data_IF_172455051950
#
_entry.id   IF_172455051950
#
_cell.length_a   1.000
_cell.length_b   1.000
_cell.length_c   1.000
_cell.angle_alpha   90.00
_cell.angle_beta   90.00
_cell.angle_gamma   90.00
#
_symmetry.space_group_name_H-M   'P 1'
#
loop_
_entity.id
_entity.type
_entity.pdbx_description
1 polymer ?
#
# COMPACT_ATOMS: atom_id res chain seq x y z
N UNK A 1 18.96 10.64 -9.78
CA UNK A 1 17.82 11.46 -10.29
C UNK A 1 16.99 11.46 -9.22
N UNK A 2 16.26 12.70 -8.97
CA UNK A 2 15.10 12.65 -8.13
C UNK A 2 14.24 12.42 -9.14
N UNK A 3 13.02 11.96 -8.66
CA UNK A 3 11.66 11.73 -9.64
C UNK A 3 10.81 13.27 -9.74
N UNK A 4 10.59 13.80 -10.88
CA UNK A 4 10.34 15.43 -11.06
C UNK A 4 9.13 15.22 -10.81
N UNK A 5 8.08 14.33 -10.32
CA UNK A 5 6.86 14.45 -9.78
C UNK A 5 6.84 14.17 -8.75
N UNK A 6 5.82 15.20 -7.52
CA UNK A 6 5.68 15.05 -6.00
C UNK A 6 4.91 13.35 -6.36
N UNK A 7 5.00 12.08 -4.94
CA UNK A 7 4.19 11.40 -5.45
C UNK A 7 2.81 11.95 -5.19
N UNK A 8 1.46 10.68 -5.86
CA UNK A 8 0.25 11.51 -5.59
C UNK A 8 -0.08 11.36 -4.52
N UNK A 9 -0.84 12.99 -3.71
CA UNK A 9 -1.09 13.13 -2.40
C UNK A 9 -1.43 11.61 -2.18
N UNK A 10 -1.62 10.96 -0.67
CA UNK A 10 -2.30 10.10 -0.13
C UNK A 10 -3.66 10.49 0.20
N UNK A 11 -4.46 11.21 -0.13
CA UNK A 11 -5.75 11.90 -0.66
C UNK A 11 -6.41 11.41 -2.07
N UNK A 12 -5.51 11.79 -3.20
CA UNK A 12 -5.72 11.08 -4.37
C UNK A 12 -6.12 9.98 -4.68
N UNK A 13 -5.52 8.55 -3.36
CA UNK A 13 -5.61 7.29 -3.69
C UNK A 13 -7.12 7.03 -2.88
N UNK A 14 -7.09 7.50 -1.90
CA UNK A 14 -8.23 7.56 -1.08
C UNK A 14 -9.31 8.11 -1.98
N UNK A 15 -9.52 8.97 -2.47
CA UNK A 15 -10.72 9.36 -3.18
C UNK A 15 -10.87 8.57 -4.71
N UNK A 16 -9.71 8.00 -5.31
CA UNK A 16 -9.90 7.42 -6.49
C UNK A 16 -10.21 6.08 -5.99
N UNK A 17 -9.85 5.11 -4.88
CA UNK A 17 -10.55 3.93 -4.42
C UNK A 17 -11.85 4.53 -3.71
N UNK A 18 -12.54 5.62 -3.36
CA UNK A 18 -13.86 5.90 -2.84
C UNK A 18 -14.86 5.88 -4.26
N UNK A 19 -14.32 6.65 -5.26
CA UNK A 19 -14.72 6.71 -6.51
C UNK A 19 -15.33 5.27 -7.10
N UNK A 20 -14.00 4.40 -7.42
CA UNK A 20 -13.92 3.24 -7.96
C UNK A 20 -14.92 2.00 -7.43
N UNK A 21 -15.49 2.24 -5.67
CA UNK A 21 -15.73 1.38 -4.68
C UNK A 21 -17.77 1.79 -5.20
N UNK A 22 -17.47 3.22 -5.61
CA UNK A 22 -19.45 3.38 -5.71
C UNK A 22 -19.61 2.96 -6.99
N UNK A 23 -18.68 2.71 -8.02
CA UNK A 23 -19.40 2.14 -9.53
C UNK A 23 -20.13 0.73 -9.09
N UNK A 24 -20.88 0.69 -9.50
CA UNK A 24 -21.54 -0.81 -9.70
C UNK A 24 -20.89 -1.94 -9.96
N UNK A 25 -20.48 -2.91 -9.63
CA UNK A 25 -19.56 -3.91 -10.18
C UNK A 25 -18.07 -3.74 -10.12
N UNK A 26 -17.46 -2.54 -9.94
CA UNK A 26 -16.14 -2.35 -9.68
C UNK A 26 -15.56 -2.33 -7.97
N UNK A 27 -16.49 -3.05 -7.22
CA UNK A 27 -16.29 -3.04 -6.12
C UNK A 27 -14.91 -4.12 -5.69
N UNK A 28 -14.84 -5.43 -6.47
CA UNK A 28 -13.70 -5.70 -6.70
C UNK A 28 -12.31 -5.41 -6.98
N UNK A 29 -12.06 -5.10 -8.05
CA UNK A 29 -11.05 -4.14 -8.92
C UNK A 29 -10.73 -2.75 -7.44
N UNK A 30 -11.91 -2.21 -7.46
CA UNK A 30 -11.31 -1.26 -6.14
C UNK A 30 -11.13 -2.07 -4.51
N UNK A 31 -10.96 -2.71 -4.78
CA UNK A 31 -10.70 -3.87 -3.51
C UNK A 31 -9.34 -4.28 -3.96
N UNK A 32 -8.94 -4.91 -5.06
CA UNK A 32 -7.48 -4.79 -5.68
C UNK A 32 -6.44 -3.68 -5.51
N UNK A 33 -6.77 -2.32 -5.92
CA UNK A 33 -6.91 -1.12 -6.00
C UNK A 33 -6.15 -0.53 -4.39
N UNK A 34 -6.82 -0.75 -3.41
CA UNK A 34 -6.90 -0.58 -2.27
C UNK A 34 -5.88 -1.45 -1.84
N UNK A 35 -5.72 -2.72 -1.76
CA UNK A 35 -4.37 -3.84 -2.03
C UNK A 35 -2.99 -3.46 -2.10
N UNK A 36 -2.77 -3.17 -3.58
CA UNK A 36 -1.88 -2.41 -4.01
C UNK A 36 -1.40 -1.09 -3.31
N UNK A 37 -1.98 -0.46 -2.61
CA UNK A 37 -1.91 1.25 -2.72
C UNK A 37 -1.39 1.07 -0.96
N UNK A 38 -1.60 -0.41 -0.04
CA UNK A 38 -1.71 -0.21 1.17
C UNK A 38 -0.29 -1.13 1.39
N UNK A 39 -0.39 -1.89 0.54
CA UNK A 39 1.11 -3.14 0.73
C UNK A 39 1.78 -3.55 -0.77
N UNK A 40 1.84 -2.38 -1.64
CA UNK A 40 2.70 -2.07 -1.97
C UNK A 40 3.22 -3.57 -3.32
N UNK A 41 2.57 -4.41 -3.14
CA UNK A 41 2.64 -5.94 -3.90
C UNK A 41 2.08 -5.14 -5.54
N UNK A 42 3.06 -6.38 -6.53
CA UNK A 42 2.24 -6.12 -7.70
C UNK A 42 1.44 -7.09 -7.77
N UNK A 43 -0.10 -6.98 -8.52
CA UNK A 43 -1.25 -7.50 -8.03
C UNK A 43 -1.02 -9.39 -8.66
N UNK A 44 -0.09 -9.50 -9.49
CA UNK A 44 0.25 -10.71 -10.00
C UNK A 44 1.03 -11.57 -8.35
N UNK A 45 1.38 -11.23 -7.58
CA UNK A 45 1.57 -11.86 -6.30
C UNK A 45 0.36 -11.57 -5.35
N UNK A 46 -0.69 -11.10 -5.44
CA UNK A 46 -1.47 -11.19 -4.68
C UNK A 46 -2.68 -12.16 -5.28
N UNK A 47 -2.15 -13.66 -5.53
CA UNK A 47 -2.88 -14.65 -6.39
C UNK A 47 -3.74 -15.55 -4.93
N UNK A 48 -2.08 -15.77 -4.56
CA UNK A 48 -2.13 -16.86 -3.20
C UNK A 48 -1.71 -16.39 -1.79
N UNK A 49 -2.36 -14.49 -1.10
CA UNK A 49 -1.76 -14.31 -0.22
C UNK A 49 -2.43 -14.77 0.79
N UNK A 50 -2.06 -14.51 2.43
CA UNK A 50 -2.97 -15.21 3.04
C UNK A 50 -2.63 -13.77 4.39
N UNK A 51 -4.03 -13.59 5.05
CA UNK A 51 -3.94 -12.71 5.79
C UNK A 51 -3.47 -13.41 7.37
N UNK A 52 -2.70 -12.54 7.80
CA UNK A 52 -2.35 -12.79 9.57
C UNK A 52 -3.00 -11.78 10.31
N UNK A 53 -3.24 -12.10 11.91
CA UNK A 53 -3.90 -11.81 12.46
C UNK A 53 -4.04 -10.45 12.90
N UNK A 54 -2.41 -9.65 12.11
CA UNK A 54 -2.07 -8.15 12.49
C UNK A 54 -2.32 -7.29 10.98
N UNK A 55 -2.98 -7.78 10.81
CA UNK A 55 -3.47 -6.83 9.22
C UNK A 55 -1.96 -7.32 8.39
N UNK A 56 -1.44 -8.04 8.19
CA UNK A 56 -0.11 -8.44 7.76
C UNK A 56 -0.22 -9.13 6.89
N UNK A 57 0.28 -9.24 5.41
CA UNK A 57 -0.17 -10.30 4.53
C UNK A 57 1.00 -11.11 4.31
N UNK A 58 1.00 -12.52 3.85
CA UNK A 58 1.99 -13.43 3.55
C UNK A 58 2.01 -13.97 2.01
N UNK A 59 2.73 -13.85 1.46
CA UNK A 59 2.77 -14.01 0.05
C UNK A 59 3.68 -15.01 -0.05
N UNK A 60 3.89 -16.19 -0.91
CA UNK A 60 4.64 -17.19 -1.35
C UNK A 60 6.21 -16.96 -1.58
N UNK A 61 5.90 -15.99 -2.30
CA UNK A 61 7.12 -15.28 -3.10
C UNK A 61 7.96 -14.60 -2.29
N UNK A 62 7.53 -14.25 -1.40
CA UNK A 62 8.59 -13.48 0.31
C UNK A 62 8.28 -13.82 0.88
N UNK A 63 9.62 -14.06 1.73
CA UNK A 63 10.37 -14.57 2.80
C UNK A 63 9.53 -14.18 3.89
N UNK A 64 9.50 -12.52 4.19
CA UNK A 64 8.63 -12.36 4.99
C UNK A 64 7.38 -11.41 4.92
N UNK A 65 6.78 -11.33 5.93
CA UNK A 65 5.50 -10.46 6.03
C UNK A 65 5.46 -9.59 5.63
N UNK A 66 3.97 -8.85 4.93
CA UNK A 66 4.02 -7.29 4.40
C UNK A 66 3.64 -6.64 5.44
N UNK A 67 4.00 -5.51 6.08
CA UNK A 67 3.02 -4.56 6.86
C UNK A 67 2.44 -3.34 6.16
N UNK A 68 0.89 -3.28 6.44
CA UNK A 68 0.49 -2.18 5.56
C UNK A 68 1.68 -1.08 6.15
N UNK A 69 1.67 -0.27 4.93
CA UNK A 69 2.31 0.92 4.68
C UNK A 69 1.75 2.31 6.17
N UNK A 70 0.23 1.84 5.55
CA UNK A 70 -0.68 2.53 6.27
C UNK A 70 -1.99 1.48 7.07
N UNK A 71 -1.78 1.28 8.32
CA UNK A 71 -2.18 0.84 8.98
C UNK A 71 -3.96 1.10 9.16
N UNK A 72 -4.63 2.09 8.96
CA UNK A 72 -5.80 2.79 8.76
C UNK A 72 -6.33 2.57 7.56
N UNK A 73 -5.63 2.37 6.28
CA UNK A 73 -6.23 1.78 5.08
C UNK A 73 -6.66 0.85 5.13
N UNK A 74 -6.07 -0.03 5.42
CA UNK A 74 -7.10 -1.82 5.86
C UNK A 74 -8.32 -1.76 6.51
N UNK A 75 -8.53 -0.67 7.50
CA UNK A 75 -9.86 -0.35 8.03
C UNK A 75 -10.91 0.49 6.92
N UNK A 76 -9.76 1.65 6.76
CA UNK A 76 -10.81 2.73 5.98
C UNK A 76 -11.40 2.43 4.70
N UNK A 77 -10.64 0.89 3.95
CA UNK A 77 -10.96 0.47 2.78
C UNK A 77 -11.44 -0.94 3.00
N UNK A 78 -12.16 -1.51 4.21
CA UNK A 78 -12.29 -2.70 4.54
C UNK A 78 -11.64 -4.09 3.79
N UNK A 79 -10.46 -4.02 3.69
CA UNK A 79 -9.81 -4.72 2.78
C UNK A 79 -9.94 -6.67 3.38
N UNK A 80 -10.42 -6.80 4.45
CA UNK A 80 -10.22 -8.21 5.19
C UNK A 80 -11.59 -8.08 4.44
N UNK A 81 -12.55 -7.35 4.96
CA UNK A 81 -14.17 -7.46 4.62
C UNK A 81 -15.00 -7.50 3.32
N UNK A 82 -13.80 -6.53 2.48
CA UNK A 82 -14.79 -6.62 1.34
C UNK A 82 -13.82 -7.84 0.33
N UNK A 83 -12.90 -8.29 1.08
CA UNK A 83 -12.53 -9.29 -0.12
C UNK A 83 -13.10 -10.25 -0.94
N UNK A 84 -12.93 -10.03 -2.47
CA UNK A 84 -13.33 -11.18 -2.68
C UNK A 84 -13.62 -13.00 -2.73
N UNK A 85 -14.57 -13.10 -2.35
CA UNK A 85 -14.72 -14.66 -1.85
C UNK A 85 -13.83 -16.09 -2.44
N UNK A 86 -13.66 -15.30 -4.04
CA UNK A 86 -13.03 -16.74 -4.98
C UNK A 86 -11.54 -15.91 -5.60
N UNK A 87 -10.34 -15.57 -4.92
CA UNK A 87 -9.93 -14.68 -5.44
C UNK A 87 -8.99 -15.55 -6.70
N UNK A 88 -8.84 -16.68 -6.53
CA UNK A 88 -8.38 -17.35 -7.38
C UNK A 88 -8.63 -17.87 -8.64
N UNK A 89 -9.99 -17.62 -9.04
CA UNK A 89 -11.00 -18.33 -10.25
C UNK A 89 -11.48 -17.11 -10.37
N UNK A 90 -11.39 -15.91 -10.10
CA UNK A 90 -11.25 -14.54 -10.27
C UNK A 90 -10.79 -13.17 -10.60
N UNK A 91 -9.51 -13.80 -10.60
CA UNK A 91 -8.09 -12.73 -9.89
C UNK A 91 -8.39 -12.09 -11.57
N UNK A 92 -8.06 -12.77 -12.71
CA UNK A 92 -7.68 -12.58 -13.96
C UNK A 92 -8.78 -11.23 -14.16
N UNK A 93 -10.19 -11.81 -13.83
CA UNK A 93 -10.92 -10.63 -14.22
C UNK A 93 -11.12 -9.45 -12.96
N UNK A 94 -10.94 -9.18 -12.19
CA UNK A 94 -10.61 -8.53 -11.31
C UNK A 94 -9.82 -7.01 -11.80
N UNK A 95 -8.38 -7.83 -11.59
CA UNK A 95 -7.39 -7.50 -12.62
C UNK A 95 -7.69 -6.54 -13.96
N UNK A 96 -8.31 -7.99 -15.08
CA UNK A 96 -8.35 -6.79 -16.16
C UNK A 96 -9.63 -5.87 -15.83
N UNK A 97 -10.52 -5.73 -14.73
CA UNK A 97 -11.46 -4.77 -14.36
C UNK A 97 -10.67 -3.29 -14.18
N UNK A 98 -9.88 -3.77 -13.35
CA UNK A 98 -8.94 -2.54 -12.28
C UNK A 98 -7.85 -1.73 -14.08
N UNK A 99 -7.60 -3.01 -14.67
CA UNK A 99 -6.87 -2.05 -16.06
C UNK A 99 -7.62 -0.87 -16.69
N UNK A 100 -8.92 -1.47 -17.40
CA UNK A 100 -9.99 -1.37 -17.51
C UNK A 100 -10.10 0.14 -16.92
N UNK A 101 -10.80 0.44 -15.86
CA UNK A 101 -10.52 1.38 -15.05
C UNK A 101 -9.81 2.59 -15.78
N UNK A 102 -8.59 2.49 -15.24
CA UNK A 102 -7.36 2.62 -15.27
C UNK A 102 -7.19 3.62 -16.71
N UNK A 103 -7.50 2.58 -18.30
CA UNK A 103 -7.85 2.87 -19.11
C UNK A 103 -8.62 3.77 -19.56
N UNK A 104 -9.96 3.95 -18.63
CA UNK A 104 -11.03 4.60 -19.38
C UNK A 104 -11.14 6.07 -18.25
N UNK A 105 -10.09 5.87 -17.45
CA UNK A 105 -9.46 7.30 -16.63
C UNK A 105 -11.27 7.35 -15.29
N UNK A 106 -11.29 6.12 -15.12
CA UNK A 106 -12.21 6.14 -13.96
C UNK A 106 -11.62 6.31 -13.03
N UNK A 107 -10.30 6.28 -12.87
CA UNK A 107 -9.28 6.36 -11.69
C UNK A 107 -8.14 7.70 -12.22
N UNK A 108 -7.82 8.52 -11.29
CA UNK A 108 -6.72 8.95 -12.11
C UNK A 108 -4.73 8.52 -11.24
N UNK A 109 -4.88 7.69 -10.71
CA UNK A 109 -3.69 6.71 -10.54
C UNK A 109 -3.72 5.64 -11.17
N UNK A 110 -2.51 5.65 -12.52
CA UNK A 110 -1.98 3.97 -12.27
C UNK A 110 -1.64 3.10 -11.75
N UNK A 111 -1.17 1.47 -11.93
CA UNK A 111 -0.19 0.40 -11.06
C UNK A 111 0.54 0.94 -10.72
N UNK A 112 1.79 2.05 -11.30
CA UNK A 112 3.03 2.37 -11.14
C UNK A 112 2.67 3.63 -10.30
N UNK A 113 2.06 4.65 -10.45
CA UNK A 113 2.27 5.74 -9.04
C UNK A 113 1.45 5.20 -8.36
N UNK A 114 0.72 4.08 -7.92
CA UNK A 114 0.43 3.56 -6.88
C UNK A 114 1.37 2.92 -5.92
N UNK A 115 2.42 2.13 -6.73
CA UNK A 115 3.39 1.35 -6.45
C UNK A 115 4.30 2.18 -6.15
N UNK A 116 4.95 3.74 -6.59
CA UNK A 116 5.62 4.68 -6.42
C UNK A 116 5.64 5.09 -5.16
N UNK A 117 4.01 5.62 -5.05
CA UNK A 117 3.41 6.48 -3.86
C UNK A 117 3.68 5.54 -2.61
N UNK A 118 3.15 4.28 -2.38
CA UNK A 118 4.02 2.91 -1.61
C UNK A 118 5.78 3.10 -1.47
N UNK A 119 6.54 2.92 -2.47
CA UNK A 119 8.10 3.20 -1.66
C UNK A 119 7.94 4.59 -1.23
N UNK A 120 7.46 5.46 -2.08
CA UNK A 120 7.82 6.81 -1.42
C UNK A 120 7.41 7.18 -0.08
N UNK A 121 5.90 6.50 0.52
CA UNK A 121 5.69 6.59 1.63
C UNK A 121 6.64 5.66 2.90
N UNK A 122 7.20 4.42 2.18
CA UNK A 122 7.75 4.12 2.65
C UNK A 122 9.20 4.68 3.61
N UNK A 123 9.81 5.37 3.18
CA UNK A 123 10.76 6.33 3.41
C UNK A 123 10.53 7.35 3.85
N UNK A 124 9.34 7.31 4.56
CA UNK A 124 9.04 8.90 5.01
C UNK A 124 8.41 8.22 6.37
N UNK A 125 7.62 7.56 6.37
CA UNK A 125 7.12 6.67 7.55
C UNK A 125 7.98 5.70 8.57
N UNK A 126 8.66 4.87 7.59
CA UNK A 126 9.42 3.60 8.84
C UNK A 126 10.55 4.92 8.71
N UNK A 127 11.10 4.94 10.02
CA UNK A 127 12.44 5.72 10.47
C UNK A 127 13.51 4.81 10.42
N UNK A 128 14.36 5.51 9.03
CA UNK A 128 15.60 5.03 8.61
C UNK A 128 15.93 4.32 10.21
N UNK A 129 16.72 3.16 10.24
CA UNK A 129 17.33 2.62 11.27
C UNK A 129 18.06 3.62 11.99
N UNK A 130 18.90 4.77 12.86
CA UNK A 130 19.39 5.22 12.91
C UNK A 130 21.19 4.25 13.14
N UNK A 131 21.84 4.18 12.23
CA UNK A 131 23.53 3.82 12.50
C UNK A 131 23.63 3.98 13.93
N UNK A 132 24.27 3.13 14.60
CA UNK A 132 24.59 3.33 16.27
C UNK A 132 25.57 3.84 16.47
N UNK A 133 26.06 4.94 15.02
CA UNK A 133 26.88 5.92 15.30
C UNK A 133 26.99 7.59 15.25
N UNK A 134 25.93 7.91 15.61
CA UNK A 134 25.64 8.99 15.74
C UNK A 134 25.12 9.10 17.64
N UNK A 135 25.82 8.82 18.22
CA UNK A 135 25.90 9.62 19.79
C UNK A 135 26.31 11.25 19.23
N UNK A 136 25.07 11.62 19.62
CA UNK A 136 24.85 13.28 19.34
C UNK A 136 26.00 13.76 20.54
N UNK A 137 27.45 14.66 20.53
CA UNK A 137 27.60 15.18 21.62
C UNK A 137 27.17 16.13 22.45
N UNK A 138 26.03 16.00 22.62
CA UNK A 138 24.97 16.89 23.24
C UNK A 138 24.93 16.02 24.39
N UNK A 139 25.03 14.67 24.66
CA UNK A 139 25.04 14.10 25.92
C UNK A 139 25.81 13.79 26.88
N UNK A 140 27.13 14.43 26.29
CA UNK A 140 28.71 14.71 27.15
C UNK A 140 28.46 15.82 28.55
N UNK A 141 27.08 16.43 28.21
CA UNK A 141 27.64 17.82 29.16
C UNK A 141 26.98 17.94 30.23
N UNK A 142 25.70 17.13 30.95
CA UNK A 142 25.23 16.96 31.87
C UNK A 142 25.57 15.82 33.43
N UNK A 143 26.75 14.72 32.65
CA UNK A 143 27.35 13.99 33.48
C UNK A 143 28.07 14.63 35.04
N UNK A 144 28.57 15.50 34.48
CA UNK A 144 29.68 16.65 35.30
C UNK A 144 29.28 17.50 35.80
N UNK A 145 28.23 17.58 37.09
CA UNK A 145 27.68 18.43 38.06
C UNK A 145 27.35 17.14 38.96
N UNK A 146 28.45 16.90 39.83
CA UNK A 146 27.52 16.50 41.44
C UNK A 146 29.16 16.39 41.58
#
# INVERSE_FOLDING_TARGET
MKPIHPPPPDQAIVDDYFQLSRIKGFGSAAWLYGMIATYGVHPKELKDFKWNLNNTIKICTKKKEIKPIHPQWTFLFQLKEKQPSDIEDCFEKIKSKLNKAIETQKVSLNLTDLQLAYQLRKGLYLPKKEDPQTQSPFSLVLSARY
#
